data_IF_693523800296
#
_entry.id   IF_693523800296
#
_cell.length_a   1.000
_cell.length_b   1.000
_cell.length_c   1.000
_cell.angle_alpha   90.00
_cell.angle_beta   90.00
_cell.angle_gamma   90.00
#
_symmetry.space_group_name_H-M   'P 1'
#
loop_
_entity.id
_entity.type
_entity.pdbx_description
1 polymer ?
#
# COMPACT_ATOMS: atom_id res chain seq x y z
N UNK A 1 26.45 10.38 50.48
CA UNK A 1 26.69 9.98 48.82
C UNK A 1 25.63 9.37 48.06
N UNK A 2 24.39 10.32 48.24
CA UNK A 2 23.34 9.50 47.81
C UNK A 2 22.51 10.52 46.44
N UNK A 3 23.01 11.39 46.30
CA UNK A 3 23.15 12.70 45.05
C UNK A 3 23.23 11.96 43.44
N UNK A 4 24.64 11.37 43.47
CA UNK A 4 25.68 10.94 42.72
C UNK A 4 25.10 9.46 41.55
N UNK A 5 24.30 8.66 42.29
CA UNK A 5 23.56 7.97 41.62
C UNK A 5 21.79 7.85 41.42
N UNK A 6 21.32 8.95 41.99
CA UNK A 6 19.98 9.34 41.57
C UNK A 6 20.44 10.15 40.34
N UNK A 7 21.76 10.96 39.81
CA UNK A 7 21.61 11.90 39.34
C UNK A 7 22.41 10.79 37.57
N UNK A 8 22.97 9.63 37.96
CA UNK A 8 23.36 8.64 36.86
C UNK A 8 21.95 8.07 36.33
N UNK A 9 21.07 7.74 36.90
CA UNK A 9 19.79 6.72 36.91
C UNK A 9 19.23 8.02 35.66
N UNK A 10 19.05 9.28 36.14
CA UNK A 10 18.48 10.02 35.41
C UNK A 10 18.84 10.70 33.97
N UNK A 11 20.05 10.35 34.32
CA UNK A 11 20.89 10.87 32.50
C UNK A 11 20.63 9.55 31.80
N UNK A 12 20.66 8.63 32.57
CA UNK A 12 20.66 6.93 31.57
C UNK A 12 19.31 7.41 31.05
N UNK A 13 17.96 7.47 31.78
CA UNK A 13 16.82 7.55 31.34
C UNK A 13 16.43 8.58 30.39
N UNK A 14 17.03 9.83 30.52
CA UNK A 14 16.82 10.69 29.29
C UNK A 14 17.81 10.55 28.20
N UNK A 15 18.84 10.06 28.04
CA UNK A 15 19.60 9.11 27.40
C UNK A 15 18.63 8.05 26.31
N UNK A 16 17.84 7.46 27.29
CA UNK A 16 17.27 5.90 26.60
C UNK A 16 15.80 6.93 25.93
N UNK A 17 15.75 7.22 26.08
CA UNK A 17 13.98 8.39 26.26
C UNK A 17 14.84 9.03 24.78
N UNK A 18 15.74 10.40 24.30
CA UNK A 18 16.11 11.32 23.39
C UNK A 18 16.60 9.62 22.13
N UNK A 19 17.18 8.50 22.94
CA UNK A 19 17.45 7.50 21.96
C UNK A 19 16.22 6.57 21.09
N UNK A 20 15.11 6.69 21.75
CA UNK A 20 14.00 5.80 21.15
C UNK A 20 13.64 6.81 20.45
N UNK A 21 13.13 8.46 21.23
CA UNK A 21 12.48 9.35 19.97
C UNK A 21 13.26 9.82 18.96
N UNK A 22 15.19 9.59 18.98
CA UNK A 22 15.41 9.63 17.66
C UNK A 22 15.07 8.51 16.63
N UNK A 23 15.03 7.52 17.05
CA UNK A 23 14.76 6.07 16.51
C UNK A 23 13.52 5.81 15.72
N UNK A 24 12.50 6.75 17.02
CA UNK A 24 10.75 7.25 16.11
C UNK A 24 10.98 8.28 15.16
N UNK A 25 11.81 9.28 14.95
CA UNK A 25 11.59 10.48 14.37
C UNK A 25 12.33 9.87 13.01
N UNK A 26 12.76 8.67 12.85
CA UNK A 26 13.78 8.51 11.53
C UNK A 26 12.69 7.25 11.05
N UNK A 27 11.94 6.75 11.78
CA UNK A 27 10.85 5.80 11.56
C UNK A 27 9.40 6.71 10.96
N UNK A 28 9.10 7.71 11.50
CA UNK A 28 8.72 8.65 11.33
C UNK A 28 8.12 9.74 10.70
N UNK A 29 8.98 10.58 9.74
CA UNK A 29 9.65 11.18 9.21
C UNK A 29 9.94 11.67 8.14
N UNK A 30 10.72 10.16 7.68
CA UNK A 30 11.42 10.15 6.27
C UNK A 30 9.95 9.87 5.06
N UNK A 31 8.93 9.45 5.74
CA UNK A 31 7.99 9.56 5.39
C UNK A 31 6.43 11.04 4.68
N UNK A 32 6.85 11.98 5.22
CA UNK A 32 6.22 13.20 5.57
C UNK A 32 6.62 13.96 4.37
N UNK A 33 7.33 13.44 3.40
CA UNK A 33 7.34 13.93 2.09
C UNK A 33 6.22 13.67 1.44
N UNK A 34 5.42 15.37 1.72
CA UNK A 34 4.25 15.73 0.78
C UNK A 34 3.99 15.29 -0.68
N UNK A 35 4.66 14.09 -1.43
CA UNK A 35 5.12 13.94 -2.77
C UNK A 35 5.00 12.57 -3.01
N UNK A 36 5.04 11.45 -2.16
CA UNK A 36 5.09 9.83 -1.76
C UNK A 36 3.70 9.61 -1.88
N UNK A 37 3.02 9.82 -0.92
CA UNK A 37 1.68 9.91 -0.77
C UNK A 37 0.63 9.99 -1.85
N UNK A 38 0.99 11.62 -2.65
CA UNK A 38 0.21 11.99 -3.80
C UNK A 38 0.44 11.26 -4.69
N UNK A 39 1.56 10.99 -5.39
CA UNK A 39 1.91 10.05 -6.21
C UNK A 39 1.22 8.75 -5.92
N UNK A 40 1.12 8.32 -4.64
CA UNK A 40 1.05 7.02 -4.35
C UNK A 40 -0.59 7.50 -4.62
N UNK A 41 -1.66 7.80 -4.41
CA UNK A 41 -3.14 8.09 -4.55
C UNK A 41 -3.53 8.43 -5.80
N UNK A 42 -2.80 9.27 -6.35
CA UNK A 42 -2.42 9.49 -7.94
C UNK A 42 -2.75 7.78 -9.26
N UNK A 43 -1.57 7.13 -8.72
CA UNK A 43 -1.80 5.78 -8.99
C UNK A 43 -3.02 5.11 -9.15
N UNK A 44 -3.56 5.26 -7.84
CA UNK A 44 -5.27 3.98 -7.56
C UNK A 44 -6.25 4.77 -8.28
N UNK A 45 -6.00 6.20 -8.64
CA UNK A 45 -7.16 6.86 -9.29
C UNK A 45 -7.49 6.48 -10.32
N UNK A 46 -7.35 5.76 -11.40
CA UNK A 46 -7.86 4.98 -12.38
C UNK A 46 -8.27 3.48 -12.07
N UNK A 47 -7.88 3.05 -10.93
CA UNK A 47 -8.28 1.81 -10.39
C UNK A 47 -9.57 2.01 -9.88
N UNK A 48 -9.72 2.90 -8.60
CA UNK A 48 -10.99 2.97 -8.34
C UNK A 48 -12.28 3.45 -8.95
N UNK A 49 -12.14 3.25 -10.70
CA UNK A 49 -13.43 3.47 -11.49
C UNK A 49 -13.57 2.39 -11.78
N UNK A 50 -13.29 1.36 -11.50
CA UNK A 50 -13.28 -0.05 -11.52
C UNK A 50 -14.15 -0.64 -10.43
N UNK A 51 -13.43 -0.31 -9.55
CA UNK A 51 -13.65 -1.21 -7.67
C UNK A 51 -15.07 -1.09 -7.66
N UNK A 52 -15.54 -1.43 -6.77
CA UNK A 52 -17.00 -1.12 -6.16
C UNK A 52 -16.58 0.01 -5.02
N UNK A 53 -17.56 0.65 -4.92
CA UNK A 53 -17.19 1.85 -4.00
C UNK A 53 -16.99 1.85 -2.64
N UNK A 54 -17.85 0.37 -2.21
CA UNK A 54 -17.92 0.09 -0.91
C UNK A 54 -17.88 -1.84 -1.03
N UNK A 55 -17.13 -2.07 0.41
CA UNK A 55 -17.60 -3.54 0.63
C UNK A 55 -15.92 -3.85 0.80
N UNK A 56 -15.73 -5.77 0.27
CA UNK A 56 -14.00 -5.80 0.89
C UNK A 56 -13.54 -6.16 -0.75
N UNK A 57 -12.24 -6.15 -1.15
CA UNK A 57 -11.62 -6.61 -2.05
C UNK A 57 -10.19 -7.08 -1.79
N UNK A 58 -9.82 -8.72 -2.11
CA UNK A 58 -8.80 -9.35 -1.93
C UNK A 58 -7.64 -8.11 -2.34
N UNK A 59 -6.38 -8.47 -1.39
CA UNK A 59 -4.97 -7.52 -2.18
C UNK A 59 -3.64 -8.53 -2.20
N UNK A 60 -2.94 -8.40 -3.25
CA UNK A 60 -1.41 -9.71 -3.27
C UNK A 60 -0.41 -8.43 -3.55
N UNK A 61 0.54 -8.46 -2.94
CA UNK A 61 1.61 -7.73 -3.28
C UNK A 61 2.75 -9.09 -3.88
N UNK A 62 3.68 -8.70 -4.41
CA UNK A 62 5.05 -9.54 -4.65
C UNK A 62 5.82 -9.18 -3.77
N UNK A 63 5.26 -8.35 -3.02
CA UNK A 63 6.47 -8.22 -1.75
C UNK A 63 5.62 -8.40 -0.64
N UNK A 64 5.50 -9.63 -0.02
CA UNK A 64 4.40 -9.78 1.24
C UNK A 64 5.43 -9.30 2.37
N UNK A 65 6.56 -8.89 2.71
CA UNK A 65 7.28 -8.28 3.67
C UNK A 65 6.83 -7.22 4.05
N UNK A 66 6.67 -5.91 2.99
CA UNK A 66 6.75 -4.91 3.43
C UNK A 66 5.16 -4.54 3.41
N UNK A 67 4.52 -4.24 5.17
CA UNK A 67 3.54 -3.94 5.09
C UNK A 67 2.98 -2.67 4.87
N UNK A 68 3.58 -1.47 5.07
CA UNK A 68 3.37 -0.50 4.58
C UNK A 68 2.53 -0.14 2.97
N UNK A 69 2.84 -0.99 2.18
CA UNK A 69 2.53 -1.12 0.91
C UNK A 69 0.65 -1.85 0.94
N UNK A 70 0.27 -2.49 1.82
CA UNK A 70 -1.32 -2.73 1.96
C UNK A 70 -1.82 -1.57 2.96
N UNK A 71 -1.07 -1.27 3.56
CA UNK A 71 -2.08 0.37 4.49
C UNK A 71 -1.60 1.34 3.74
N UNK A 72 -0.77 1.32 2.77
CA UNK A 72 -1.14 2.96 1.91
C UNK A 72 -2.05 2.28 1.00
N UNK A 73 -2.11 1.20 0.60
CA UNK A 73 -3.18 0.64 -0.54
C UNK A 73 -4.73 0.87 0.23
N UNK A 74 -4.25 0.49 0.97
CA UNK A 74 -5.82 0.48 1.89
C UNK A 74 -6.34 1.71 2.15
N UNK A 75 -5.68 2.87 2.56
CA UNK A 75 -5.82 4.18 2.07
C UNK A 75 -6.40 4.44 1.04
N UNK A 76 -5.38 4.88 -0.09
CA UNK A 76 -5.41 5.20 -1.20
C UNK A 76 -6.99 4.50 -1.74
N UNK A 77 -7.81 3.28 -1.70
CA UNK A 77 -9.00 2.69 -1.35
C UNK A 77 -9.65 2.95 -0.81
N UNK A 78 -9.70 3.77 0.19
CA UNK A 78 -10.90 3.84 0.95
C UNK A 78 -12.10 4.38 0.59
N UNK A 79 -13.23 3.78 0.50
CA UNK A 79 -13.89 3.59 1.78
C UNK A 79 -13.95 1.84 1.28
N UNK A 80 -13.13 1.66 0.11
CA UNK A 80 -13.05 -0.01 0.26
C UNK A 80 -11.94 -0.77 1.01
N UNK A 81 -12.87 -1.81 1.62
CA UNK A 81 -11.78 -2.81 2.38
C UNK A 81 -11.05 -3.58 1.92
N UNK A 82 -9.25 -3.60 2.38
CA UNK A 82 -8.54 -4.68 1.80
C UNK A 82 -8.65 -6.02 2.56
N UNK A 83 -8.69 -7.46 2.44
CA UNK A 83 -8.43 -8.52 2.96
C UNK A 83 -7.24 -9.41 2.16
N UNK A 84 -6.36 -9.96 2.70
CA UNK A 84 -5.14 -10.23 2.31
C UNK A 84 -5.73 -11.58 1.56
N UNK A 85 -5.37 -11.62 0.11
CA UNK A 85 -5.70 -13.10 -0.46
C UNK A 85 -6.26 -12.79 -1.84
N UNK A 86 -7.02 -13.92 -2.44
CA UNK A 86 -7.18 -13.78 -3.50
C UNK A 86 -9.13 -14.44 -3.50
N UNK A 87 -9.46 -14.86 -2.51
CA UNK A 87 -10.85 -15.35 -2.44
C UNK A 87 -11.99 -14.06 -2.73
N UNK A 88 -11.91 -12.90 -3.01
CA UNK A 88 -12.86 -12.25 -3.55
C UNK A 88 -12.82 -11.78 -4.81
N UNK A 89 -14.44 -11.57 -5.32
CA UNK A 89 -14.26 -11.37 -6.49
C UNK A 89 -13.35 -10.00 -7.35
N UNK A 90 -13.15 -9.27 -6.39
CA UNK A 90 -12.25 -8.19 -7.11
C UNK A 90 -10.80 -8.60 -6.18
N UNK A 91 -9.49 -8.57 -6.79
CA UNK A 91 -8.58 -8.79 -6.13
C UNK A 91 -7.41 -7.87 -6.68
N UNK A 92 -7.17 -6.77 -5.88
CA UNK A 92 -6.13 -6.04 -6.15
C UNK A 92 -4.71 -6.71 -6.18
N UNK A 93 -3.87 -6.27 -7.12
CA UNK A 93 -2.77 -6.58 -7.11
C UNK A 93 -1.64 -5.70 -7.22
N UNK A 94 -0.58 -5.65 -6.55
CA UNK A 94 0.85 -4.60 -6.36
C UNK A 94 1.96 -5.01 -6.73
N UNK A 95 2.31 -4.65 -8.38
CA UNK A 95 3.50 -5.05 -9.03
C UNK A 95 4.61 -4.08 -8.67
N UNK A 96 5.95 -4.25 -7.84
CA UNK A 96 6.71 -3.01 -7.77
C UNK A 96 7.94 -3.54 -8.69
N UNK A 97 8.33 -4.29 -9.33
CA UNK A 97 9.39 -4.88 -10.14
C UNK A 97 8.47 -4.87 -11.81
N UNK A 98 7.63 -4.63 -11.65
CA UNK A 98 6.82 -4.87 -12.92
C UNK A 98 7.42 -3.90 -14.18
N UNK A 99 7.58 -4.09 -15.57
CA UNK A 99 8.47 -3.38 -16.45
C UNK A 99 6.86 -2.06 -16.33
N UNK A 100 7.17 -0.92 -16.33
CA UNK A 100 6.36 0.55 -16.50
C UNK A 100 6.34 0.01 -18.33
N UNK A 101 4.90 -0.35 -18.52
CA UNK A 101 4.21 -0.15 -19.43
C UNK A 101 3.74 1.11 -19.73
N UNK A 102 3.93 1.75 -21.03
CA UNK A 102 3.52 2.70 -21.76
C UNK A 102 1.87 2.41 -21.60
N UNK A 103 1.43 4.00 -20.71
CA UNK A 103 -0.37 3.81 -20.40
C UNK A 103 -1.12 3.53 -21.87
N UNK A 104 -1.72 2.40 -21.55
CA UNK A 104 -3.01 1.99 -22.83
C UNK A 104 -3.24 3.60 -23.75
N UNK A 105 -2.94 3.67 -25.04
CA UNK A 105 -3.25 4.69 -25.54
C UNK A 105 -4.56 4.56 -26.08
N UNK A 106 -5.26 3.88 -25.61
CA UNK A 106 -6.89 3.63 -26.21
C UNK A 106 -7.97 4.61 -24.90
N UNK A 107 -8.78 4.62 -24.83
CA UNK A 107 -9.56 5.49 -24.40
C UNK A 107 -9.90 5.09 -22.52
N UNK A 108 -9.65 3.79 -22.05
CA UNK A 108 -9.72 3.28 -20.69
C UNK A 108 -8.43 3.28 -20.41
N UNK A 109 -7.97 3.29 -19.20
CA UNK A 109 -6.86 3.55 -18.38
C UNK A 109 -6.39 2.47 -18.30
N UNK A 110 -6.73 1.08 -18.91
CA UNK A 110 -6.46 -0.41 -18.48
C UNK A 110 -6.41 -0.90 -19.77
N UNK A 111 -5.15 -1.92 -19.91
CA UNK A 111 -5.67 -3.39 -20.86
C UNK A 111 -6.35 -4.47 -20.10
N UNK A 112 -7.25 -5.18 -20.83
CA UNK A 112 -8.00 -6.21 -20.21
C UNK A 112 -7.80 -7.52 -21.15
N UNK A 113 -7.16 -8.15 -20.24
CA UNK A 113 -7.06 -9.82 -20.93
C UNK A 113 -7.52 -10.57 -20.42
N UNK A 114 -8.77 -11.69 -20.78
CA UNK A 114 -9.08 -12.97 -20.80
C UNK A 114 -8.31 -13.77 -19.91
N UNK A 115 -8.41 -14.31 -18.97
CA UNK A 115 -7.55 -15.46 -18.10
C UNK A 115 -8.63 -16.88 -18.20
N UNK A 116 -9.94 -17.03 -18.63
CA UNK A 116 -10.71 -17.82 -18.30
C UNK A 116 -11.36 -17.75 -17.36
N UNK A 117 -12.41 -18.98 -17.46
CA UNK A 117 -13.33 -19.03 -16.31
C UNK A 117 -14.07 -18.30 -15.38
N UNK A 118 -14.42 -17.52 -16.18
CA UNK A 118 -15.08 -15.91 -15.80
C UNK A 118 -14.34 -14.82 -15.07
N UNK A 119 -13.15 -14.80 -15.09
CA UNK A 119 -11.71 -14.21 -14.61
C UNK A 119 -11.30 -13.28 -15.84
N UNK A 120 -11.50 -11.93 -15.44
CA UNK A 120 -10.80 -10.94 -16.19
C UNK A 120 -9.34 -10.24 -15.65
N UNK A 121 -8.70 -10.02 -15.86
CA UNK A 121 -7.16 -9.17 -15.85
C UNK A 121 -7.55 -7.53 -16.26
N UNK A 122 -7.59 -6.60 -15.43
CA UNK A 122 -7.26 -5.16 -15.60
C UNK A 122 -5.46 -4.79 -15.41
N UNK A 123 -5.08 -4.34 -16.35
CA UNK A 123 -3.40 -4.26 -16.32
C UNK A 123 -3.70 -2.86 -16.34
N UNK A 124 -3.08 -1.74 -15.21
CA UNK A 124 -2.78 -0.37 -15.56
C UNK A 124 -1.63 -0.01 -15.85
N UNK A 125 -0.61 -0.77 -16.61
CA UNK A 125 0.85 -0.27 -16.82
C UNK A 125 1.32 0.83 -15.76
N UNK A 126 1.26 0.73 -14.37
CA UNK A 126 1.89 1.49 -13.54
C UNK A 126 1.81 0.11 -12.23
N UNK A 127 2.08 -1.10 -12.62
CA UNK A 127 2.30 -2.01 -11.80
C UNK A 127 1.43 -2.34 -10.72
N UNK A 128 -0.16 -1.52 -10.70
CA UNK A 128 -1.27 -2.09 -10.13
C UNK A 128 -1.88 -2.95 -11.57
N UNK A 129 -2.38 -4.34 -10.67
CA UNK A 129 -3.39 -4.99 -11.95
C UNK A 129 -4.97 -5.27 -10.98
N UNK A 130 -5.80 -5.52 -11.14
CA UNK A 130 -7.04 -5.75 -10.79
C UNK A 130 -7.95 -7.13 -11.55
N UNK A 131 -7.84 -8.33 -10.43
CA UNK A 131 -8.44 -9.48 -11.02
C UNK A 131 -9.93 -9.40 -10.92
N UNK A 132 -11.02 -9.49 -11.44
CA UNK A 132 -12.35 -9.55 -11.10
C UNK A 132 -12.74 -11.02 -11.93
N UNK A 133 -13.28 -11.36 -10.78
CA UNK A 133 -13.75 -12.91 -10.89
C UNK A 133 -15.40 -13.26 -10.68
N UNK A 134 -16.06 -13.54 -12.22
CA UNK A 134 -17.49 -13.63 -12.06
C UNK A 134 -17.98 -14.58 -11.38
N UNK A 135 -18.44 -14.28 -10.03
CA UNK A 135 -18.82 -15.00 -9.20
C UNK A 135 -20.14 -15.92 -9.58
N UNK A 136 -19.91 -17.21 -9.78
CA UNK A 136 -21.72 -18.20 -10.28
C UNK A 136 -22.43 -18.06 -9.57
#
# INVERSE_FOLDING_TARGET
MAGAGAALIALCSLASNLQLFNNWLEFGFGFVGSDNITKFDERYKDVKSLLPRQGVAGFITDNPGRVEEYYLTQYSLAPLLLEPGKTHEYVVSLYQNAPVKERPSGPEPYTVADLGYGTSLFDFGNGIKVYRTEQK
#
